data_IF_455335496429
#
_entry.id   IF_455335496429
#
_cell.length_a   1.000
_cell.length_b   1.000
_cell.length_c   1.000
_cell.angle_alpha   90.00
_cell.angle_beta   90.00
_cell.angle_gamma   90.00
#
_symmetry.space_group_name_H-M   'P 1'
#
loop_
_entity.id
_entity.type
_entity.pdbx_description
1 polymer ?
#
# COMPACT_ATOMS: atom_id res chain seq x y z
N UNK A 1 -5.36 21.14 30.97
CA UNK A 1 -4.58 20.13 30.45
C UNK A 1 -4.93 19.29 29.77
N UNK A 2 -4.23 19.53 28.54
CA UNK A 2 -4.98 18.52 26.92
C UNK A 2 -3.53 17.66 26.80
N UNK A 3 -3.84 16.18 27.90
CA UNK A 3 -2.84 15.52 27.39
C UNK A 3 -4.15 14.62 26.67
N UNK A 4 -3.92 13.44 26.18
CA UNK A 4 -4.19 12.68 24.98
C UNK A 4 -4.74 13.01 23.85
N UNK A 5 -3.89 13.26 23.01
CA UNK A 5 -4.03 11.97 22.02
C UNK A 5 -2.29 12.24 21.04
N UNK A 6 -1.71 12.20 21.62
CA UNK A 6 -0.41 12.21 20.62
C UNK A 6 -0.06 10.47 21.00
N UNK A 7 -1.25 9.84 20.08
CA UNK A 7 -1.14 8.83 19.84
C UNK A 7 -0.45 8.46 18.59
N UNK A 8 1.13 9.00 18.41
CA UNK A 8 1.95 8.44 17.12
C UNK A 8 1.22 8.46 15.95
N UNK A 9 0.48 9.95 15.48
CA UNK A 9 0.63 10.15 14.11
C UNK A 9 2.02 10.23 13.51
N UNK A 10 2.97 8.84 13.82
CA UNK A 10 4.30 8.54 12.64
C UNK A 10 3.87 9.34 11.70
N UNK A 11 3.96 10.16 10.95
CA UNK A 11 4.03 10.27 9.71
C UNK A 11 4.20 9.21 8.83
N UNK A 12 3.45 8.21 8.74
CA UNK A 12 4.12 7.35 7.78
C UNK A 12 4.54 7.61 6.33
N UNK A 13 5.84 7.91 6.65
CA UNK A 13 6.33 8.24 4.87
C UNK A 13 5.62 7.22 3.88
N UNK A 14 4.56 7.02 4.06
CA UNK A 14 3.50 6.61 2.79
C UNK A 14 4.22 7.15 1.57
N UNK A 15 4.58 6.37 0.91
CA UNK A 15 5.66 7.02 -0.09
C UNK A 15 4.49 6.44 -1.38
N UNK A 16 4.05 7.82 -1.45
CA UNK A 16 2.82 8.36 -2.05
C UNK A 16 2.71 7.73 -3.38
N UNK A 17 4.14 8.01 -3.84
CA UNK A 17 3.94 6.87 -5.37
C UNK A 17 4.11 5.36 -5.35
N UNK A 18 4.56 5.04 -4.46
CA UNK A 18 4.14 3.02 -4.30
C UNK A 18 2.59 3.18 -4.00
N UNK A 19 1.69 4.07 -3.70
CA UNK A 19 0.38 4.02 -2.83
C UNK A 19 0.02 4.10 -4.31
N UNK A 20 -0.51 5.38 -5.29
CA UNK A 20 -0.17 6.07 -6.75
C UNK A 20 -0.15 4.43 -7.66
N UNK A 21 0.80 4.13 -7.78
CA UNK A 21 1.32 2.92 -8.75
C UNK A 21 0.32 1.72 -8.37
N UNK A 22 0.26 1.36 -6.77
CA UNK A 22 -0.14 0.12 -6.63
C UNK A 22 -1.63 0.33 -6.91
N UNK A 23 -2.64 1.37 -6.63
CA UNK A 23 -3.69 1.71 -7.43
C UNK A 23 -4.14 1.12 -8.80
N UNK A 24 -2.91 1.79 -9.10
CA UNK A 24 -3.19 1.55 -10.57
C UNK A 24 -3.08 -0.04 -11.07
N UNK A 25 -1.85 -0.26 -10.71
CA UNK A 25 -2.08 -2.14 -10.63
C UNK A 25 -3.03 -2.34 -10.15
N UNK A 26 -4.07 -2.10 -9.26
CA UNK A 26 -5.43 -2.51 -8.63
C UNK A 26 -6.84 -2.06 -9.69
N UNK A 27 -6.53 -1.37 -10.03
CA UNK A 27 -8.08 -1.14 -10.78
C UNK A 27 -7.16 -1.65 -12.36
N UNK A 28 -5.81 -1.81 -12.75
CA UNK A 28 -6.15 -2.59 -14.13
C UNK A 28 -5.89 -4.28 -13.98
N UNK A 29 -5.86 -4.92 -12.60
CA UNK A 29 -6.11 -5.72 -12.38
C UNK A 29 -7.80 -6.47 -12.84
N UNK A 30 -7.90 -7.22 -13.59
CA UNK A 30 -9.60 -7.95 -14.29
C UNK A 30 -10.17 -8.27 -12.89
N UNK A 31 -11.52 -8.09 -13.01
CA UNK A 31 -12.45 -8.32 -11.57
C UNK A 31 -12.59 -10.07 -11.33
N UNK A 32 -11.88 -10.41 -11.54
CA UNK A 32 -11.39 -11.54 -10.61
C UNK A 32 -11.49 -11.03 -9.12
N UNK A 33 -12.47 -12.04 -8.36
CA UNK A 33 -12.98 -11.40 -6.64
C UNK A 33 -11.64 -11.13 -5.73
N UNK A 34 -10.36 -11.45 -6.41
CA UNK A 34 -9.73 -10.83 -5.40
C UNK A 34 -8.21 -10.26 -6.41
N UNK A 35 -7.97 -9.00 -6.43
CA UNK A 35 -7.36 -8.38 -7.01
C UNK A 35 -5.87 -8.58 -6.53
N UNK A 36 -5.01 -8.69 -7.60
CA UNK A 36 -3.47 -9.14 -6.97
C UNK A 36 -2.43 -8.29 -7.62
N UNK A 37 -1.69 -7.57 -6.42
CA UNK A 37 -0.99 -6.60 -6.30
C UNK A 37 0.58 -6.95 -6.55
N UNK A 38 1.26 -7.11 -7.66
CA UNK A 38 2.97 -7.54 -7.80
C UNK A 38 3.91 -6.60 -7.27
N UNK A 39 4.31 -6.85 -6.07
CA UNK A 39 5.45 -6.23 -5.16
C UNK A 39 6.88 -6.10 -6.60
N UNK A 40 6.88 -6.84 -6.95
CA UNK A 40 8.07 -7.00 -8.02
C UNK A 40 7.87 -5.55 -8.78
N UNK A 41 6.52 -5.63 -9.59
CA UNK A 41 6.19 -4.37 -10.76
C UNK A 41 5.88 -3.30 -10.02
N UNK A 42 5.58 -3.23 -8.57
CA UNK A 42 5.61 -1.95 -7.86
C UNK A 42 6.73 -1.32 -7.45
N UNK A 43 8.17 -2.13 -7.15
CA UNK A 43 9.04 -2.35 -6.91
C UNK A 43 10.29 -1.44 -7.69
N UNK A 44 9.59 -2.03 -8.90
CA UNK A 44 10.09 -1.33 -9.93
C UNK A 44 9.60 -0.34 -10.76
N UNK A 45 8.05 0.26 -11.09
CA UNK A 45 7.91 1.21 -11.42
C UNK A 45 8.05 1.85 -10.12
N UNK A 46 8.28 2.29 -8.62
CA UNK A 46 8.58 2.99 -8.15
C UNK A 46 10.07 3.88 -7.44
N UNK A 47 10.73 2.43 -7.57
CA UNK A 47 12.01 2.77 -7.28
C UNK A 47 12.27 2.41 -5.84
N UNK A 48 11.03 1.80 -4.99
CA UNK A 48 10.73 1.40 -3.43
C UNK A 48 11.74 0.02 -3.34
N UNK A 49 11.81 -0.27 -2.66
CA UNK A 49 12.39 -2.01 -1.91
C UNK A 49 11.29 -2.49 -2.31
N UNK A 50 11.46 -4.05 -2.21
CA UNK A 50 9.87 -4.74 -1.76
C UNK A 50 9.12 -4.76 -0.31
N UNK A 51 10.70 -4.94 0.51
CA UNK A 51 9.38 -4.48 2.12
C UNK A 51 8.83 -3.18 1.95
N UNK A 52 9.77 -1.82 2.10
CA UNK A 52 8.62 -0.74 1.45
C UNK A 52 7.15 -0.50 0.70
N UNK A 53 7.32 -1.25 -0.34
CA UNK A 53 6.35 -1.89 -0.99
C UNK A 53 5.53 -2.89 -0.41
N UNK A 54 5.65 -3.58 0.36
CA UNK A 54 4.75 -4.25 0.99
C UNK A 54 4.34 -3.64 2.86
N UNK A 55 5.04 -2.83 3.03
CA UNK A 55 4.58 -2.12 3.79
C UNK A 55 3.76 -1.03 3.67
N UNK A 56 3.74 -0.26 2.63
CA UNK A 56 2.98 0.79 2.29
C UNK A 56 1.63 0.18 1.89
N UNK A 57 1.24 -1.11 1.22
CA UNK A 57 -0.13 -1.76 0.96
C UNK A 57 -0.53 -2.60 2.19
N UNK A 58 -0.12 -3.11 3.18
CA UNK A 58 -0.49 -3.98 4.06
C UNK A 58 -0.78 -2.34 5.39
N UNK A 59 -0.01 -1.41 5.35
CA UNK A 59 -0.94 -0.43 6.13
C UNK A 59 -1.86 0.43 5.32
N UNK A 60 -2.08 0.31 3.97
CA UNK A 60 -3.29 0.83 3.26
C UNK A 60 -4.26 0.11 3.39
N UNK A 61 -4.10 -1.40 3.47
CA UNK A 61 -5.06 -2.09 3.88
C UNK A 61 -5.73 -1.87 5.40
N UNK A 62 -4.72 -1.66 6.22
CA UNK A 62 -5.21 -1.35 7.58
C UNK A 62 -6.56 0.42 7.63
N UNK A 63 -6.44 1.05 6.61
CA UNK A 63 -6.86 2.24 6.53
C UNK A 63 -7.98 2.07 5.51
N UNK A 64 -8.11 0.64 5.40
CA UNK A 64 -9.95 0.30 4.22
C UNK A 64 -9.42 0.63 3.14
N UNK A 65 -8.23 1.16 2.23
CA UNK A 65 -7.43 0.87 1.16
C UNK A 65 -7.31 -0.88 0.39
N UNK A 66 -7.38 -0.79 -0.86
CA UNK A 66 -7.24 -2.37 -1.04
C UNK A 66 -7.46 -3.06 -0.15
N UNK A 67 -9.38 -3.42 -0.21
CA UNK A 67 -10.35 -4.35 0.22
C UNK A 67 -9.60 -5.63 -0.57
N UNK A 68 -9.65 -7.02 -0.15
CA UNK A 68 -9.73 -8.29 -0.23
C UNK A 68 -8.72 -8.58 -1.48
N UNK A 69 -6.87 -7.75 -1.20
CA UNK A 69 -6.04 -7.94 -2.38
C UNK A 69 -5.03 -8.93 -1.97
N UNK A 70 -4.54 -9.26 -2.90
CA UNK A 70 -3.09 -10.73 -2.38
C UNK A 70 -2.23 -9.66 -2.81
N UNK A 71 -1.07 -10.24 -2.12
CA UNK A 71 0.27 -9.57 -2.56
C UNK A 71 1.37 -10.93 -2.94
N UNK A 72 2.04 -10.84 -4.41
CA UNK A 72 2.38 -11.64 -5.26
C UNK A 72 4.10 -11.31 -5.04
N UNK A 73 4.61 -11.61 -4.98
CA UNK A 73 6.12 -11.68 -4.61
C UNK A 73 7.32 -11.84 -5.21
#
# INVERSE_FOLDING_TARGET
MLNLLAASVKPLTLNRKVLETAYELYLAAPEAAYPIINLRELSQRTGASLLECRNAIIEAHHHGRFPQCALET
#
